data_IF_689138193967
#
_entry.id   IF_689138193967
#
_cell.length_a   1.000
_cell.length_b   1.000
_cell.length_c   1.000
_cell.angle_alpha   90.00
_cell.angle_beta   90.00
_cell.angle_gamma   90.00
#
_symmetry.space_group_name_H-M   'P 1'
#
loop_
_entity.id
_entity.type
_entity.pdbx_description
1 polymer ?
#
# COMPACT_ATOMS: atom_id res chain seq x y z
N UNK A 1 11.46 5.76 -8.32
CA UNK A 1 11.51 4.62 -7.93
C UNK A 1 11.06 3.66 -9.16
N UNK A 2 11.98 2.84 -9.13
CA UNK A 2 12.10 2.01 -10.45
C UNK A 2 11.16 0.90 -10.93
N UNK A 3 10.19 0.80 -10.43
CA UNK A 3 8.72 -0.10 -10.16
C UNK A 3 7.67 0.33 -9.90
N UNK A 4 7.35 1.69 -10.24
CA UNK A 4 6.23 2.33 -8.95
C UNK A 4 4.70 1.52 -9.01
N UNK A 5 4.50 1.19 -10.51
CA UNK A 5 3.33 0.01 -10.70
C UNK A 5 3.36 -1.18 -10.39
N UNK A 6 4.94 -1.66 -9.52
CA UNK A 6 4.51 -3.19 -8.68
C UNK A 6 3.18 -3.54 -7.79
N UNK A 7 2.88 -2.46 -6.87
CA UNK A 7 2.05 -2.82 -5.74
C UNK A 7 0.33 -3.07 -6.79
N UNK A 8 -0.39 -4.05 -6.25
CA UNK A 8 -1.59 -4.71 -6.83
C UNK A 8 -2.66 -3.19 -6.47
N UNK A 9 -3.10 -3.06 -7.79
CA UNK A 9 -4.58 -1.81 -7.21
C UNK A 9 -5.41 -2.42 -6.73
N UNK A 10 -5.53 -1.21 -5.63
CA UNK A 10 -6.73 -2.16 -4.58
C UNK A 10 -7.94 -1.33 -5.67
N UNK A 11 -9.24 -2.34 -6.32
CA UNK A 11 -9.89 -2.65 -6.49
C UNK A 11 -11.27 -1.36 -6.41
N UNK A 12 -11.94 -0.28 -6.89
CA UNK A 12 -12.59 0.61 -6.38
C UNK A 12 -12.46 1.51 -5.66
N UNK A 13 -11.04 2.07 -5.31
CA UNK A 13 -10.50 2.87 -4.62
C UNK A 13 -9.17 3.86 -5.28
N UNK A 14 -9.70 4.20 -6.42
CA UNK A 14 -9.18 5.35 -6.91
C UNK A 14 -7.36 5.28 -7.62
N UNK A 15 -7.08 4.26 -7.61
CA UNK A 15 -5.48 4.38 -8.13
C UNK A 15 -4.74 3.83 -6.74
N UNK A 16 -5.36 3.47 -5.51
CA UNK A 16 -4.61 3.29 -4.11
C UNK A 16 -3.78 1.37 -5.01
N UNK A 17 -2.78 1.34 -4.51
CA UNK A 17 -1.86 -0.11 -4.60
C UNK A 17 -1.56 -0.59 -3.01
N UNK A 18 -1.31 -1.75 -3.51
CA UNK A 18 -0.74 -2.72 -2.13
C UNK A 18 0.28 -3.44 -3.12
N UNK A 19 1.47 -2.95 -1.85
CA UNK A 19 2.98 -4.32 -1.74
C UNK A 19 3.02 -4.90 -1.00
N UNK A 20 2.95 -6.50 -1.07
CA UNK A 20 3.70 -6.79 -0.09
C UNK A 20 5.47 -7.28 0.06
N UNK A 21 6.01 -6.44 0.91
CA UNK A 21 7.45 -6.75 1.16
C UNK A 21 7.90 -7.41 1.86
N UNK A 22 8.77 -8.54 1.77
CA UNK A 22 9.40 -9.31 2.56
C UNK A 22 10.44 -8.67 3.93
N UNK A 23 10.18 -8.61 4.43
CA UNK A 23 10.90 -8.10 5.82
C UNK A 23 12.13 -8.50 5.95
N UNK A 24 13.23 -8.32 6.22
CA UNK A 24 14.38 -9.13 6.15
C UNK A 24 14.71 -9.31 8.02
N UNK A 25 15.16 -10.46 8.32
CA UNK A 25 15.29 -11.04 9.66
C UNK A 25 13.77 -11.36 10.50
N UNK A 26 12.26 -11.83 10.34
CA UNK A 26 11.75 -12.12 10.35
C UNK A 26 10.91 -13.69 9.77
N UNK A 27 10.90 -14.27 10.39
CA UNK A 27 10.67 -15.78 10.41
C UNK A 27 9.28 -15.99 9.20
N UNK A 28 8.90 -17.25 9.18
CA UNK A 28 7.53 -17.37 8.12
C UNK A 28 6.66 -16.05 8.24
N UNK A 29 6.48 -15.25 9.01
CA UNK A 29 5.24 -14.25 9.03
C UNK A 29 5.74 -12.94 9.03
N UNK A 30 7.49 -12.90 8.86
CA UNK A 30 7.46 -11.63 8.72
C UNK A 30 7.58 -10.86 7.29
N UNK A 31 6.56 -11.03 6.62
CA UNK A 31 5.78 -10.16 5.22
C UNK A 31 5.27 -8.84 6.32
N UNK A 32 5.81 -7.42 5.41
CA UNK A 32 4.86 -6.01 5.47
C UNK A 32 4.11 -5.99 4.35
N UNK A 33 2.64 -5.43 4.29
CA UNK A 33 1.60 -4.93 3.45
C UNK A 33 2.12 -3.21 3.09
N UNK A 34 2.50 -2.51 2.58
CA UNK A 34 2.66 -1.32 2.03
C UNK A 34 1.43 -0.90 1.09
N UNK A 35 0.85 0.50 1.50
CA UNK A 35 -0.58 1.03 1.09
C UNK A 35 0.11 2.09 0.27
N UNK A 36 0.15 2.51 -0.96
CA UNK A 36 0.52 3.70 -0.85
C UNK A 36 -0.20 4.05 -2.68
N UNK A 37 0.16 5.28 -2.56
CA UNK A 37 -0.37 6.14 -4.30
C UNK A 37 0.62 6.54 -4.97
N UNK A 38 0.40 6.40 -6.26
CA UNK A 38 1.91 7.09 -7.33
C UNK A 38 1.36 8.20 -8.20
N UNK A 39 1.46 9.41 -7.81
CA UNK A 39 1.20 10.79 -8.15
C UNK A 39 1.80 10.92 -9.37
N UNK A 40 1.45 10.40 -10.66
CA UNK A 40 2.17 10.15 -12.00
C UNK A 40 2.63 11.48 -12.46
N UNK A 41 2.03 12.58 -12.11
CA UNK A 41 2.50 13.81 -12.70
C UNK A 41 3.43 14.11 -11.88
N UNK A 42 3.98 13.83 -10.78
CA UNK A 42 5.21 14.23 -10.53
C UNK A 42 5.96 13.13 -10.21
N UNK A 43 6.19 11.96 -10.64
CA UNK A 43 6.69 10.16 -10.16
C UNK A 43 6.63 9.94 -8.58
N UNK A 44 5.57 10.74 -8.23
CA UNK A 44 5.86 10.97 -6.63
C UNK A 44 5.01 9.81 -5.74
N UNK A 45 5.98 8.78 -4.82
CA UNK A 45 5.06 7.67 -4.04
C UNK A 45 4.37 8.55 -2.60
N UNK A 46 3.47 8.50 -2.52
CA UNK A 46 2.55 8.84 -0.95
C UNK A 46 2.28 7.29 -0.13
N UNK A 47 3.21 7.02 0.49
CA UNK A 47 3.38 6.18 1.83
C UNK A 47 1.62 6.48 2.57
N UNK A 48 1.09 5.20 2.69
CA UNK A 48 0.01 5.76 3.54
C UNK A 48 -0.43 5.32 4.95
N UNK A 49 -0.11 3.76 4.19
CA UNK A 49 -0.05 2.20 5.29
C UNK A 49 1.30 1.57 5.44
N UNK A 50 1.42 1.24 6.63
CA UNK A 50 2.04 0.16 6.29
C UNK A 50 2.18 -0.87 7.42
N UNK A 51 1.61 -2.44 7.59
CA UNK A 51 1.73 -2.83 8.48
C UNK A 51 1.93 -4.42 8.43
N UNK A 52 2.71 -5.19 9.30
CA UNK A 52 3.23 -6.37 9.56
C UNK A 52 1.40 -7.73 9.36
N UNK A 53 2.41 -8.33 8.31
CA UNK A 53 1.25 -9.41 8.25
C UNK A 53 0.49 -10.37 9.05
N UNK A 54 1.33 -10.27 10.31
CA UNK A 54 0.47 -10.70 12.07
C UNK A 54 -0.52 -9.46 12.35
N UNK A 55 -0.26 -8.35 11.91
CA UNK A 55 -1.11 -8.04 12.81
C UNK A 55 -2.55 -7.05 12.24
N UNK A 56 -2.36 -7.37 10.92
CA UNK A 56 -3.84 -7.23 10.17
C UNK A 56 -3.94 -8.40 8.92
N UNK A 57 -4.74 -8.73 8.78
CA UNK A 57 -5.15 -9.46 7.57
C UNK A 57 -5.01 -9.03 6.12
N UNK A 58 -6.00 -8.15 6.45
CA UNK A 58 -5.87 -7.11 5.03
C UNK A 58 -6.98 -5.71 5.33
N UNK A 59 -6.55 -4.35 4.32
CA UNK A 59 -7.06 -3.31 4.57
C UNK A 59 -8.70 -3.50 4.34
N UNK A 60 -9.96 -3.01 5.19
CA UNK A 60 -11.08 -3.22 4.16
C UNK A 60 -11.02 -2.03 2.88
N UNK A 61 -12.41 -2.36 2.39
CA UNK A 61 -12.82 -1.20 1.47
C UNK A 61 -12.88 0.46 2.00
N UNK A 62 -13.50 0.03 3.34
CA UNK A 62 -13.67 1.32 4.25
C UNK A 62 -12.57 1.69 4.87
N UNK A 63 -11.44 1.51 5.29
CA UNK A 63 -10.00 1.92 5.63
C UNK A 63 -9.34 2.28 4.32
N UNK A 64 -9.60 1.59 2.95
CA UNK A 64 -9.16 2.36 1.92
C UNK A 64 -9.77 3.72 1.34
N UNK A 65 -11.10 3.76 1.26
CA UNK A 65 -11.72 4.31 1.21
C UNK A 65 -11.16 6.06 2.02
N UNK A 66 -10.51 6.12 2.81
CA UNK A 66 -10.32 6.88 4.31
C UNK A 66 -8.96 7.21 3.74
N UNK A 67 -8.22 6.24 3.41
CA UNK A 67 -6.84 6.52 3.34
C UNK A 67 -6.47 7.13 1.55
N UNK A 68 -7.57 6.98 0.61
CA UNK A 68 -7.59 8.03 -0.59
C UNK A 68 -7.60 8.91 -0.03
N UNK A 69 -8.77 9.58 0.98
CA UNK A 69 -8.84 10.73 0.98
C UNK A 69 -7.57 11.58 1.74
N UNK A 70 -6.85 10.60 2.49
CA UNK A 70 -5.74 11.07 3.21
C UNK A 70 -4.64 11.70 1.59
N UNK A 71 -4.62 10.76 0.09
CA UNK A 71 -3.28 10.95 -0.35
C UNK A 71 -3.66 12.67 -1.23
N UNK A 72 -4.85 12.89 -1.26
CA UNK A 72 -4.98 14.41 -1.94
C UNK A 72 -5.55 13.48 -3.24
N UNK A 73 -6.33 14.33 -4.07
CA UNK A 73 -7.21 14.21 -5.24
C UNK A 73 -6.29 14.61 -6.56
#
# INVERSE_FOLDING_TARGET
>A
MLRPAAGVVVPGIGGLRKLRFAARGQGKRGGARVIYYWVQTDDQIVLLYAYAKNETSDITAAQARQLRNLAGD
#
